data_IF_118335418194
#
_entry.id   IF_118335418194
#
_cell.length_a   1.000
_cell.length_b   1.000
_cell.length_c   1.000
_cell.angle_alpha   90.00
_cell.angle_beta   90.00
_cell.angle_gamma   90.00
#
_symmetry.space_group_name_H-M   'P 1'
#
loop_
_entity.id
_entity.type
_entity.pdbx_description
1 polymer ?
#
# COMPACT_ATOMS: atom_id res chain seq x y z
N UNK A 1 21.14 -0.78 -7.89
CA UNK A 1 20.24 -2.06 -9.23
C UNK A 1 19.28 -1.28 -9.94
N UNK A 2 19.52 -1.66 -11.53
CA UNK A 2 18.65 -0.83 -12.85
C UNK A 2 17.52 -1.40 -12.31
N UNK A 3 16.08 -1.22 -12.56
CA UNK A 3 15.08 -1.82 -11.83
C UNK A 3 14.59 -2.73 -12.75
N UNK A 4 14.67 -2.83 -14.02
CA UNK A 4 14.27 -3.92 -14.93
C UNK A 4 15.20 -5.41 -14.52
N UNK A 5 16.95 -5.32 -13.73
CA UNK A 5 17.02 -6.25 -13.00
C UNK A 5 16.74 -6.50 -11.94
N UNK A 6 16.05 -5.79 -11.10
CA UNK A 6 15.30 -6.33 -9.70
C UNK A 6 14.24 -7.23 -10.05
N UNK A 7 13.37 -6.65 -11.00
CA UNK A 7 12.17 -7.28 -11.39
C UNK A 7 12.56 -8.53 -11.87
N UNK A 8 13.39 -8.33 -12.90
CA UNK A 8 13.61 -10.17 -13.77
C UNK A 8 14.51 -10.79 -12.72
N UNK A 9 14.99 -10.51 -11.90
CA UNK A 9 15.38 -11.58 -10.54
C UNK A 9 14.31 -12.22 -9.57
N UNK A 10 13.58 -11.01 -9.56
CA UNK A 10 12.38 -11.30 -8.44
C UNK A 10 11.11 -12.41 -9.64
N UNK A 11 11.31 -11.95 -10.81
CA UNK A 11 10.31 -13.03 -11.48
C UNK A 11 11.00 -14.51 -11.75
N UNK A 12 12.59 -14.86 -11.66
CA UNK A 12 12.87 -15.90 -11.86
C UNK A 12 12.78 -16.30 -10.54
N UNK A 13 12.84 -16.17 -9.29
CA UNK A 13 13.07 -16.63 -7.89
C UNK A 13 11.60 -17.21 -7.85
N UNK A 14 10.24 -16.58 -8.50
CA UNK A 14 8.80 -16.90 -8.12
C UNK A 14 7.39 -17.44 -8.73
N UNK A 15 7.08 -17.84 -8.83
CA UNK A 15 5.40 -18.21 -9.61
C UNK A 15 4.18 -17.16 -9.12
N UNK A 16 4.47 -15.71 -8.63
CA UNK A 16 3.72 -14.80 -8.61
C UNK A 16 3.62 -14.38 -9.58
N UNK A 17 2.54 -13.35 -9.98
CA UNK A 17 2.34 -12.43 -11.18
C UNK A 17 2.68 -11.49 -10.91
N UNK A 18 4.02 -10.95 -11.68
CA UNK A 18 4.26 -9.55 -11.87
C UNK A 18 3.67 -8.88 -13.13
N UNK A 19 3.92 -7.14 -12.64
CA UNK A 19 3.52 -6.82 -13.62
C UNK A 19 3.94 -7.11 -15.56
N UNK A 20 3.33 -7.21 -16.56
CA UNK A 20 4.00 -7.48 -17.73
C UNK A 20 4.70 -6.22 -18.31
N UNK A 21 5.84 -5.90 -17.65
CA UNK A 21 6.64 -5.08 -18.13
C UNK A 21 6.96 -5.04 -19.23
N UNK A 22 7.65 -6.03 -20.46
CA UNK A 22 7.89 -6.13 -21.61
C UNK A 22 6.53 -6.02 -22.23
N UNK A 23 5.75 -6.36 -22.31
CA UNK A 23 4.32 -6.34 -22.66
C UNK A 23 4.23 -4.78 -22.59
N UNK A 24 3.85 -4.13 -21.72
CA UNK A 24 3.58 -2.77 -21.08
C UNK A 24 4.13 -1.79 -22.31
N UNK A 25 5.92 -1.54 -22.26
CA UNK A 25 7.40 -1.51 -22.57
C UNK A 25 6.60 -1.63 -24.36
N UNK A 26 6.31 -2.28 -24.76
CA UNK A 26 6.03 -2.85 -26.13
C UNK A 26 4.95 -1.88 -26.77
N UNK A 27 4.12 -1.80 -26.10
CA UNK A 27 3.18 -0.79 -26.10
C UNK A 27 3.39 0.43 -26.15
N UNK A 28 4.18 1.00 -24.91
CA UNK A 28 4.39 2.40 -24.77
C UNK A 28 5.26 2.90 -26.20
N UNK A 29 6.55 2.16 -26.67
CA UNK A 29 7.48 2.20 -27.58
C UNK A 29 6.47 2.23 -29.13
N UNK A 30 5.45 1.42 -29.53
CA UNK A 30 4.52 1.74 -30.23
C UNK A 30 3.80 3.11 -30.28
N UNK A 31 3.31 3.64 -29.68
CA UNK A 31 2.23 4.53 -28.66
C UNK A 31 3.38 5.87 -29.43
N UNK A 32 4.47 5.67 -28.64
CA UNK A 32 5.78 6.66 -29.04
C UNK A 32 6.11 6.90 -30.74
N UNK A 33 5.92 5.65 -31.68
CA UNK A 33 6.42 5.71 -32.84
C UNK A 33 4.69 6.67 -33.50
N UNK A 34 3.86 6.13 -33.34
CA UNK A 34 3.00 6.41 -34.22
C UNK A 34 2.39 7.87 -33.65
N UNK A 35 2.50 8.30 -32.59
CA UNK A 35 2.53 9.82 -32.12
C UNK A 35 3.34 10.86 -32.84
N UNK A 36 4.83 10.01 -33.34
CA UNK A 36 5.50 11.04 -34.11
C UNK A 36 5.32 10.97 -35.46
N UNK A 37 4.48 9.74 -35.91
CA UNK A 37 4.22 9.40 -37.30
C UNK A 37 3.00 10.57 -37.37
N UNK A 38 1.97 10.64 -36.42
CA UNK A 38 0.73 11.48 -36.64
C UNK A 38 1.67 12.86 -36.62
N UNK A 39 2.53 13.52 -35.89
CA UNK A 39 3.03 14.84 -35.80
C UNK A 39 3.86 14.83 -37.13
N UNK A 40 4.51 14.37 -38.03
CA UNK A 40 5.07 14.34 -39.02
C UNK A 40 3.62 14.28 -40.15
N UNK A 41 3.00 13.50 -39.90
CA UNK A 41 1.66 13.57 -41.12
C UNK A 41 1.18 15.33 -40.74
N UNK A 42 0.77 15.66 -39.94
CA UNK A 42 -0.24 16.90 -39.55
C UNK A 42 0.92 17.89 -39.89
N UNK A 43 2.35 17.77 -39.99
CA UNK A 43 3.32 19.27 -40.49
C UNK A 43 3.49 19.08 -42.10
N UNK A 44 3.42 18.06 -42.59
CA UNK A 44 3.47 17.92 -44.21
C UNK A 44 1.92 18.38 -44.24
N UNK A 45 1.03 18.24 -44.07
CA UNK A 45 -0.55 18.58 -44.32
C UNK A 45 -0.87 20.03 -44.14
N UNK A 46 0.13 20.73 -43.09
CA UNK A 46 -0.26 22.09 -42.32
C UNK A 46 0.44 22.74 -44.00
N UNK A 47 1.95 22.09 -44.64
CA UNK A 47 2.61 22.80 -46.19
C UNK A 47 1.72 22.99 -47.26
N UNK A 48 0.84 21.85 -47.47
CA UNK A 48 0.62 21.43 -49.07
C UNK A 48 -1.12 21.27 -48.78
N UNK A 49 -1.47 22.14 -49.94
CA UNK A 49 -3.13 21.95 -49.80
C UNK A 49 -3.81 21.00 -50.24
N UNK A 50 -4.95 20.26 -48.66
CA UNK A 50 -5.29 19.00 -48.88
C UNK A 50 -5.78 18.48 -50.17
N UNK A 51 -6.27 19.24 -51.34
CA UNK A 51 -6.32 18.70 -52.84
C UNK A 51 -5.22 17.64 -53.15
N UNK A 52 -3.72 18.20 -52.91
CA UNK A 52 -2.34 17.89 -53.60
C UNK A 52 -2.23 16.27 -52.85
N UNK A 53 -2.92 16.30 -51.77
CA UNK A 53 -2.50 14.55 -50.89
C UNK A 53 -3.75 13.69 -51.59
N UNK A 54 -4.87 14.11 -51.86
CA UNK A 54 -5.54 12.94 -51.86
C UNK A 54 -5.44 12.69 -53.63
N UNK A 55 -5.26 14.10 -54.53
CA UNK A 55 -4.30 13.49 -55.82
C UNK A 55 -2.96 12.76 -56.10
N UNK A 56 -2.80 12.63 -55.18
CA UNK A 56 -1.26 12.03 -55.07
C UNK A 56 -1.54 10.66 -54.76
N UNK A 57 -2.61 10.63 -53.57
CA UNK A 57 -2.91 9.22 -53.19
C UNK A 57 -3.68 8.19 -53.82
N UNK A 58 -4.50 8.94 -54.78
CA UNK A 58 -5.37 8.32 -55.96
C UNK A 58 -4.47 7.92 -57.39
N UNK A 59 -3.41 9.00 -57.39
CA UNK A 59 -2.49 8.42 -58.46
C UNK A 59 -1.80 7.05 -57.81
N UNK A 60 -1.51 7.13 -56.92
CA UNK A 60 -0.68 5.95 -56.10
C UNK A 60 -1.27 4.81 -56.45
N UNK A 61 -2.94 4.38 -55.83
CA UNK A 61 -3.82 3.60 -56.39
C UNK A 61 -3.42 2.59 -57.89
N UNK A 62 -3.41 3.95 -58.75
CA UNK A 62 -3.58 3.29 -59.75
C UNK A 62 -2.16 3.17 -60.60
N UNK A 63 -1.22 3.17 -59.56
CA UNK A 63 0.48 2.15 -59.93
C UNK A 63 0.12 0.70 -59.25
N UNK A 64 -0.59 0.51 -58.26
CA UNK A 64 -0.36 -0.64 -58.04
C UNK A 64 0.67 -0.50 -56.71
N UNK A 65 0.86 0.25 -56.09
CA UNK A 65 1.75 0.85 -54.77
C UNK A 65 0.75 1.07 -53.67
N UNK A 66 0.58 -0.38 -53.12
CA UNK A 66 0.31 -0.65 -52.25
C UNK A 66 0.07 0.72 -51.03
N UNK A 67 -1.59 1.09 -50.54
CA UNK A 67 -1.31 2.41 -49.67
C UNK A 67 -1.29 1.86 -48.25
N UNK A 68 0.40 2.24 -48.16
CA UNK A 68 0.94 1.87 -47.02
C UNK A 68 0.66 3.33 -46.33
N UNK A 69 -0.14 4.49 -46.73
CA UNK A 69 0.06 5.85 -46.06
C UNK A 69 -1.62 6.21 -45.55
N UNK A 70 -2.41 4.99 -44.83
CA UNK A 70 -3.46 4.88 -44.41
C UNK A 70 -3.12 6.46 -42.94
N UNK A 71 -3.69 7.40 -43.37
CA UNK A 71 -3.67 8.76 -42.32
C UNK A 71 -3.83 7.89 -41.21
N UNK A 72 -2.74 8.31 -39.93
CA UNK A 72 -3.39 7.97 -38.48
C UNK A 72 -4.04 8.93 -38.10
N UNK A 73 -5.41 8.54 -37.35
CA UNK A 73 -6.16 8.90 -36.85
C UNK A 73 -6.00 8.87 -35.23
N UNK A 74 -6.33 10.51 -34.72
CA UNK A 74 -6.33 10.57 -33.15
C UNK A 74 -7.02 9.16 -32.60
N UNK A 75 -7.66 8.92 -32.98
CA UNK A 75 -8.80 7.95 -32.64
C UNK A 75 -8.23 6.68 -32.61
N UNK A 76 -7.40 6.24 -33.89
CA UNK A 76 -6.32 4.99 -33.90
C UNK A 76 -5.04 5.08 -32.32
N UNK A 77 -5.17 6.48 -32.53
CA UNK A 77 -3.83 6.00 -31.37
C UNK A 77 -4.31 6.41 -29.89
N UNK A 78 -5.28 6.98 -29.49
CA UNK A 78 -6.32 6.93 -28.47
C UNK A 78 -6.69 4.95 -28.24
N UNK A 79 -7.01 4.24 -29.24
CA UNK A 79 -7.46 3.00 -29.49
C UNK A 79 -6.07 2.57 -28.52
N UNK A 80 -5.25 2.80 -29.71
CA UNK A 80 -3.80 1.59 -29.04
C UNK A 80 -3.56 1.82 -27.74
N UNK A 81 -3.74 3.56 -26.90
CA UNK A 81 -3.37 3.52 -26.16
C UNK A 81 -4.17 3.09 -24.85
N UNK A 82 -5.38 2.81 -25.29
CA UNK A 82 -7.07 2.05 -24.35
C UNK A 82 -6.51 0.78 -24.32
N UNK A 83 -5.88 -0.06 -25.42
CA UNK A 83 -5.50 -1.24 -25.25
C UNK A 83 -4.11 -1.39 -24.52
N UNK A 84 -3.08 -0.54 -24.21
CA UNK A 84 -2.19 -0.79 -23.39
C UNK A 84 -3.08 -0.48 -22.05
N UNK A 85 -4.17 -0.02 -21.64
CA UNK A 85 -4.48 0.43 -20.50
C UNK A 85 -5.33 -0.59 -20.22
N UNK A 86 -5.70 -1.65 -20.85
CA UNK A 86 -6.73 -2.76 -20.73
C UNK A 86 -5.43 -4.30 -20.51
N UNK A 87 -4.55 -4.33 -20.39
CA UNK A 87 -3.73 -4.89 -20.21
C UNK A 87 -2.87 -4.14 -18.66
N UNK A 88 -2.77 -3.08 -18.35
CA UNK A 88 -2.51 -2.80 -17.03
C UNK A 88 -4.33 -3.32 -15.75
N UNK A 89 -4.73 -2.64 -16.51
CA UNK A 89 -5.69 -3.32 -15.85
C UNK A 89 -5.86 -4.69 -15.34
N UNK A 90 -5.38 -5.65 -16.39
CA UNK A 90 -5.47 -7.55 -16.17
C UNK A 90 -4.28 -7.49 -15.44
N UNK A 91 -3.01 -6.84 -15.15
CA UNK A 91 -2.27 -7.07 -14.34
C UNK A 91 -2.78 -6.57 -13.24
N UNK A 92 -3.05 -5.46 -12.91
CA UNK A 92 -3.44 -5.06 -11.37
C UNK A 92 -4.54 -5.97 -10.93
N UNK A 93 -4.84 -6.31 -11.44
CA UNK A 93 -6.37 -7.84 -11.65
C UNK A 93 -5.45 -8.99 -10.90
N UNK A 94 -4.60 -9.68 -11.94
CA UNK A 94 -4.16 -10.41 -11.54
C UNK A 94 -3.13 -10.56 -9.85
N UNK A 95 -2.65 -9.19 -10.47
CA UNK A 95 -1.41 -9.22 -9.07
C UNK A 95 -2.40 -8.65 -7.68
N UNK A 96 -3.62 -7.84 -7.62
CA UNK A 96 -4.70 -8.13 -6.38
C UNK A 96 -5.04 -9.46 -6.06
N UNK A 97 -5.19 -10.29 -7.15
CA UNK A 97 -5.58 -11.51 -6.44
C UNK A 97 -4.67 -12.41 -6.00
N UNK A 98 -3.14 -12.26 -6.15
CA UNK A 98 -1.86 -13.17 -5.21
C UNK A 98 -1.61 -12.22 -4.33
N UNK A 99 -2.14 -10.49 -3.92
CA UNK A 99 -2.29 -10.18 -2.92
C UNK A 99 -2.91 -11.02 -1.80
N UNK A 100 -4.30 -11.10 -2.09
CA UNK A 100 -5.61 -11.33 -1.26
C UNK A 100 -5.12 -12.98 -0.78
N UNK A 101 -4.39 -13.55 -1.95
CA UNK A 101 -3.92 -15.15 -1.44
C UNK A 101 -2.80 -15.03 -0.49
N UNK A 102 -2.20 -14.12 -0.81
CA UNK A 102 -0.82 -13.94 0.35
C UNK A 102 -1.23 -13.77 1.79
N UNK A 103 -2.30 -12.24 1.88
CA UNK A 103 -2.87 -11.77 2.98
C UNK A 103 -3.61 -13.23 3.64
N UNK A 104 -4.00 -13.95 3.01
CA UNK A 104 -5.16 -14.94 3.84
C UNK A 104 -4.09 -15.77 4.49
N UNK A 105 -3.08 -16.16 3.55
CA UNK A 105 -2.02 -16.98 4.91
C UNK A 105 -1.53 -15.97 6.05
N UNK A 106 -1.33 -15.57 5.31
CA UNK A 106 -0.43 -13.95 6.75
C UNK A 106 -1.73 -14.05 8.10
N UNK A 107 -2.96 -14.01 7.63
CA UNK A 107 -3.99 -13.90 8.46
C UNK A 107 -3.86 -15.22 9.35
N UNK A 108 -4.17 -16.38 8.33
CA UNK A 108 -3.83 -17.53 9.38
C UNK A 108 -2.66 -17.81 10.23
N UNK A 109 -0.95 -17.22 9.61
CA UNK A 109 -0.29 -17.51 10.64
C UNK A 109 -0.07 -16.78 11.87
N UNK A 110 -0.90 -15.39 11.69
CA UNK A 110 -0.80 -14.25 12.56
C UNK A 110 -1.98 -14.50 13.41
N UNK A 111 -3.19 -15.43 13.41
CA UNK A 111 -3.98 -16.14 14.27
C UNK A 111 -3.60 -17.28 15.05
N UNK A 112 -3.08 -18.45 14.17
CA UNK A 112 -2.39 -18.75 14.76
C UNK A 112 -1.54 -18.73 16.57
N UNK A 113 -0.56 -17.53 15.75
CA UNK A 113 0.37 -16.76 16.86
C UNK A 113 -0.26 -16.11 17.54
N UNK A 114 -1.65 -15.51 17.65
CA UNK A 114 -2.35 -14.79 18.95
C UNK A 114 -3.01 -15.90 19.41
N UNK A 115 -3.43 -17.23 18.84
CA UNK A 115 -3.75 -18.12 19.88
C UNK A 115 -3.23 -18.69 20.43
N UNK A 116 -1.66 -18.88 20.54
CA UNK A 116 -0.36 -19.06 20.98
C UNK A 116 -0.20 -18.60 21.98
N UNK A 117 0.06 -17.27 21.73
CA UNK A 117 -0.02 -15.94 22.49
C UNK A 117 -0.35 -16.18 23.87
N UNK A 118 -2.17 -15.94 23.51
CA UNK A 118 -3.65 -16.39 24.40
C UNK A 118 -3.45 -17.16 25.65
N UNK A 119 -2.63 -18.77 24.84
CA UNK A 119 -2.59 -19.67 25.73
C UNK A 119 -1.80 -19.99 26.43
N UNK A 120 -0.38 -19.55 25.94
CA UNK A 120 0.92 -19.00 26.50
C UNK A 120 0.69 -17.82 27.76
N UNK A 121 -0.51 -16.92 27.73
CA UNK A 121 -0.50 -16.37 28.60
C UNK A 121 0.37 -14.83 28.63
N UNK A 122 0.91 -14.17 27.30
CA UNK A 122 1.29 -13.08 26.25
C UNK A 122 0.78 -11.94 25.76
N UNK A 123 -0.63 -12.73 25.43
CA UNK A 123 -1.87 -11.84 25.38
C UNK A 123 -3.29 -12.26 26.14
N UNK A 124 -3.72 -11.08 26.50
CA UNK A 124 -5.51 -11.34 26.87
C UNK A 124 -5.94 -11.26 26.11
N UNK A 125 -7.26 -11.77 26.36
CA UNK A 125 -8.52 -11.75 25.73
C UNK A 125 -9.54 -10.14 25.74
N UNK A 126 -10.32 -9.52 24.82
CA UNK A 126 -11.09 -8.47 25.52
C UNK A 126 -11.84 -8.81 26.82
N UNK A 127 -12.26 -10.05 27.04
CA UNK A 127 -12.84 -10.18 28.53
C UNK A 127 -11.97 -10.26 29.55
N UNK A 128 -11.02 -10.77 29.56
CA UNK A 128 -9.52 -10.65 30.48
C UNK A 128 -8.83 -8.84 30.68
N UNK A 129 -9.35 -8.08 29.55
CA UNK A 129 -8.73 -6.46 29.72
C UNK A 129 -10.33 -6.17 30.49
N UNK A 130 -11.20 -6.16 30.14
CA UNK A 130 -12.40 -5.82 30.89
C UNK A 130 -12.28 -5.45 32.00
N UNK A 131 -12.23 -6.57 32.58
CA UNK A 131 -11.55 -6.75 33.97
C UNK A 131 -10.60 -6.10 34.29
N UNK A 132 -9.72 -5.24 34.07
CA UNK A 132 -8.62 -4.74 33.59
C UNK A 132 -8.71 -3.08 33.95
N UNK A 133 -8.40 -2.38 35.35
CA UNK A 133 -9.04 -1.06 35.19
C UNK A 133 -8.46 0.58 34.48
N UNK A 134 -7.65 -0.21 33.47
CA UNK A 134 -6.97 0.75 32.43
C UNK A 134 -7.38 1.22 31.46
N UNK A 135 -7.45 2.88 31.11
CA UNK A 135 -7.67 3.12 29.56
C UNK A 135 -6.89 2.72 28.22
N UNK A 136 -5.83 2.19 28.53
CA UNK A 136 -5.00 1.71 27.26
C UNK A 136 -4.43 0.23 27.13
N UNK A 137 -5.12 -0.64 26.55
CA UNK A 137 -4.81 -1.84 26.33
C UNK A 137 -3.37 -1.92 26.18
N UNK A 138 -2.64 -1.50 25.25
CA UNK A 138 -0.98 -1.86 25.32
C UNK A 138 -0.29 -1.53 26.68
N UNK A 139 -0.59 -0.86 27.55
CA UNK A 139 -0.08 -0.66 28.77
C UNK A 139 -0.49 -1.78 29.46
N UNK A 140 -1.81 -2.36 29.56
CA UNK A 140 -2.16 -3.33 30.30
C UNK A 140 -1.20 -4.74 29.84
N UNK A 141 -1.21 -4.90 28.34
CA UNK A 141 -0.17 -5.69 28.02
C UNK A 141 1.01 -5.90 28.41
N UNK A 142 1.44 -4.37 28.29
CA UNK A 142 3.00 -4.07 28.88
C UNK A 142 3.35 -4.86 30.70
N UNK A 143 2.08 -4.50 31.61
CA UNK A 143 2.01 -5.35 32.63
C UNK A 143 2.23 -6.17 33.29
N UNK A 144 1.71 -6.85 31.75
CA UNK A 144 1.02 -7.99 32.29
C UNK A 144 2.32 -9.27 31.98
N UNK A 145 2.67 -8.95 30.65
CA UNK A 145 4.11 -9.43 29.93
C UNK A 145 5.39 -9.15 31.44
N UNK A 146 5.26 -8.18 31.70
CA UNK A 146 6.53 -7.64 33.17
C UNK A 146 5.85 -8.84 34.39
N UNK A 147 4.47 -8.88 34.43
CA UNK A 147 4.01 -9.85 35.52
C UNK A 147 4.89 -11.35 35.38
N UNK A 148 4.36 -12.01 34.24
CA UNK A 148 4.42 -13.74 33.93
C UNK A 148 5.90 -13.89 33.68
N UNK A 149 6.41 -13.06 33.11
CA UNK A 149 8.10 -12.46 32.83
C UNK A 149 8.68 -13.09 34.72
N UNK A 150 8.34 -12.35 35.63
CA UNK A 150 8.68 -12.43 36.84
C UNK A 150 8.21 -13.56 37.47
N UNK A 151 7.04 -14.18 37.40
CA UNK A 151 6.83 -15.75 37.71
C UNK A 151 7.42 -16.88 37.08
N UNK A 152 8.01 -16.71 36.10
CA UNK A 152 8.22 -17.79 35.44
C UNK A 152 10.08 -18.03 35.49
N UNK A 153 10.57 -17.17 36.48
CA UNK A 153 12.14 -16.67 36.29
C UNK A 153 12.97 -16.23 34.72
N UNK A 154 14.20 -16.17 34.77
CA UNK A 154 14.49 -15.81 33.47
C UNK A 154 14.81 -17.18 32.47
N UNK A 155 15.66 -18.32 33.14
CA UNK A 155 15.74 -18.95 32.31
C UNK A 155 14.36 -19.69 31.31
N UNK A 156 13.09 -19.78 32.31
CA UNK A 156 12.00 -20.25 31.77
C UNK A 156 11.34 -18.98 30.49
N UNK A 157 11.69 -18.15 31.23
CA UNK A 157 11.21 -16.78 30.45
C UNK A 157 11.94 -16.84 29.36
N UNK A 158 13.22 -16.79 29.11
CA UNK A 158 13.90 -16.72 28.12
C UNK A 158 13.75 -17.62 26.54
N UNK A 159 13.50 -19.10 27.22
CA UNK A 159 12.97 -20.00 26.06
C UNK A 159 11.73 -20.14 25.89
N UNK A 160 10.60 -19.73 27.30
CA UNK A 160 9.28 -18.82 26.83
C UNK A 160 9.28 -17.69 25.39
N UNK A 161 9.83 -17.14 25.78
CA UNK A 161 10.08 -15.62 24.76
C UNK A 161 10.65 -16.10 23.30
N UNK A 162 11.60 -17.23 23.01
CA UNK A 162 12.56 -17.94 21.99
C UNK A 162 11.44 -18.00 21.13
N UNK A 163 10.91 -19.48 21.84
CA UNK A 163 9.35 -19.57 20.86
C UNK A 163 8.33 -18.60 20.19
N UNK A 164 8.53 -17.91 21.16
CA UNK A 164 7.08 -16.64 20.02
C UNK A 164 8.13 -16.19 19.19
N UNK A 165 9.44 -15.82 18.90
CA UNK A 165 10.08 -14.72 18.78
C UNK A 165 10.26 -15.98 17.50
N UNK A 166 10.88 -16.83 17.40
CA UNK A 166 10.35 -18.15 15.90
C UNK A 166 9.20 -18.36 15.62
N UNK A 167 8.40 -18.58 15.90
CA UNK A 167 6.88 -18.01 15.03
C UNK A 167 6.60 -16.70 14.16
N UNK A 168 7.27 -15.37 15.41
CA UNK A 168 7.28 -13.95 14.74
C UNK A 168 7.90 -13.81 13.53
N UNK A 169 8.98 -14.88 13.42
CA UNK A 169 10.31 -14.62 12.17
C UNK A 169 9.61 -15.06 11.53
N UNK A 170 8.89 -16.28 11.00
CA UNK A 170 8.35 -16.96 10.53
C UNK A 170 6.88 -16.13 9.15
N UNK A 171 6.10 -15.70 10.22
CA UNK A 171 5.41 -14.88 9.62
C UNK A 171 5.92 -13.51 9.33
N UNK A 172 6.97 -13.02 9.68
CA UNK A 172 7.53 -11.48 9.34
C UNK A 172 8.27 -11.92 8.44
N UNK A 173 8.90 -13.10 7.96
CA UNK A 173 9.58 -13.09 7.10
C UNK A 173 8.64 -13.24 5.07
N UNK A 174 7.47 -13.93 6.01
CA UNK A 174 6.07 -13.93 4.98
C UNK A 174 5.53 -12.90 4.61
N UNK A 175 5.62 -12.22 5.77
CA UNK A 175 5.01 -10.54 5.41
C UNK A 175 5.92 -9.93 4.70
N UNK A 176 7.62 -9.93 5.08
CA UNK A 176 8.39 -8.56 4.00
C UNK A 176 8.41 -9.25 2.86
N UNK A 177 7.89 -10.85 2.38
CA UNK A 177 7.64 -11.01 1.02
C UNK A 177 6.76 -10.54 0.08
N UNK A 178 5.68 -10.07 0.65
CA UNK A 178 4.45 -9.81 0.68
C UNK A 178 4.60 -8.52 0.26
N UNK A 179 5.08 -7.66 1.17
CA UNK A 179 6.11 -6.24 1.32
C UNK A 179 6.72 -5.73 -0.04
N UNK A 180 7.78 -6.58 -0.22
CA UNK A 180 8.84 -6.46 -1.58
C UNK A 180 8.03 -6.43 -2.86
N UNK A 181 7.15 -7.87 -2.95
CA UNK A 181 6.08 -8.24 -3.92
C UNK A 181 5.21 -6.75 -4.32
N UNK A 182 4.77 -6.00 -3.69
CA UNK A 182 3.69 -4.65 -3.94
C UNK A 182 4.58 -3.82 -3.69
N UNK A 183 5.63 -3.53 -3.49
CA UNK A 183 7.01 -2.00 -3.59
C UNK A 183 7.25 -2.60 -5.12
N UNK A 184 8.09 -3.41 -5.67
CA UNK A 184 8.24 -4.00 -6.90
C UNK A 184 7.32 -3.65 -7.83
N UNK A 185 6.43 -4.12 -7.63
CA UNK A 185 4.96 -3.83 -8.76
C UNK A 185 4.80 -2.21 -8.70
N UNK A 186 4.80 -1.68 -7.70
CA UNK A 186 3.68 -0.22 -7.77
C UNK A 186 5.15 0.65 -7.79
N UNK A 187 6.30 0.32 -7.88
CA UNK A 187 8.17 0.35 -8.68
C UNK A 187 7.82 1.11 -10.24
N UNK A 188 7.00 -0.19 -10.82
CA UNK A 188 6.69 -0.56 -11.91
C UNK A 188 5.65 -0.01 -12.79
N UNK A 189 5.09 -0.18 -12.15
CA UNK A 189 4.00 0.89 -12.42
C UNK A 189 4.31 2.41 -12.45
N UNK A 190 4.58 2.53 -11.59
CA UNK A 190 4.84 4.28 -11.47
C UNK A 190 6.08 4.86 -12.46
N UNK A 191 6.75 3.77 -12.89
CA UNK A 191 7.90 4.21 -13.95
C UNK A 191 7.17 3.88 -15.17
N UNK A 192 6.70 3.05 -15.20
CA UNK A 192 5.90 2.69 -16.85
C UNK A 192 4.81 4.03 -17.42
N UNK A 193 3.89 4.68 -16.07
CA UNK A 193 2.99 5.51 -16.33
C UNK A 193 3.93 7.24 -16.49
N UNK A 194 4.91 7.37 -15.63
CA UNK A 194 5.43 8.70 -15.77
C UNK A 194 6.43 8.71 -16.82
N UNK A 195 6.57 7.36 -17.63
CA UNK A 195 7.26 7.48 -19.12
C UNK A 195 6.22 7.66 -19.48
N UNK A 196 5.17 6.88 -19.91
CA UNK A 196 3.74 7.23 -20.88
C UNK A 196 3.59 9.18 -20.45
N UNK A 197 3.15 9.52 -19.55
CA UNK A 197 2.76 11.07 -19.02
C UNK A 197 4.15 11.97 -19.66
N UNK A 198 5.09 11.08 -19.90
CA UNK A 198 5.89 12.26 -20.53
C UNK A 198 6.37 12.27 -21.48
N UNK A 199 5.77 10.98 -22.75
CA UNK A 199 6.04 10.62 -23.72
C UNK A 199 4.97 10.93 -24.82
N UNK A 200 3.83 10.73 -24.63
CA UNK A 200 2.70 10.92 -24.98
C UNK A 200 2.01 11.84 -25.03
N UNK A 201 1.42 13.22 -26.13
CA UNK A 201 0.71 13.75 -25.88
C UNK A 201 -0.74 13.39 -25.19
N UNK A 202 -1.24 14.86 -24.65
CA UNK A 202 -2.71 14.55 -23.88
C UNK A 202 -3.67 14.63 -25.02
N UNK A 203 -3.59 14.79 -26.22
CA UNK A 203 -4.72 14.55 -26.90
C UNK A 203 -4.99 13.29 -26.75
N UNK A 204 -3.69 12.45 -27.01
CA UNK A 204 -4.10 10.88 -27.14
C UNK A 204 -4.08 10.26 -26.18
N UNK A 205 -3.75 10.57 -25.05
CA UNK A 205 -4.73 9.51 -24.05
C UNK A 205 -6.16 9.25 -23.85
N UNK A 206 -6.19 7.77 -23.96
CA UNK A 206 -7.34 7.01 -23.86
C UNK A 206 -7.91 7.35 -22.20
N UNK A 207 -7.24 7.59 -21.46
CA UNK A 207 -7.94 8.01 -19.94
C UNK A 207 -7.04 9.12 -19.12
N UNK A 208 -7.93 9.53 -18.29
CA UNK A 208 -7.12 10.99 -17.39
C UNK A 208 -6.09 10.34 -16.87
N UNK A 209 -4.59 11.54 -17.70
CA UNK A 209 -3.75 11.44 -16.76
C UNK A 209 -3.66 12.42 -15.53
N UNK A 210 -2.39 12.12 -14.14
CA UNK A 210 -2.04 10.70 -14.16
C UNK A 210 -2.91 9.73 -13.62
N UNK A 211 -2.50 8.51 -14.09
CA UNK A 211 -3.22 7.24 -13.92
C UNK A 211 -3.04 6.47 -12.30
N UNK A 212 -3.73 6.66 -11.48
CA UNK A 212 -3.65 5.95 -9.97
C UNK A 212 -3.90 4.90 -9.49
N UNK A 213 -4.75 4.14 -10.75
CA UNK A 213 -4.83 3.08 -10.41
C UNK A 213 -4.27 2.18 -9.74
N UNK A 214 -3.19 1.64 -10.24
CA UNK A 214 -2.37 0.62 -9.59
C UNK A 214 -2.29 0.95 -7.98
N UNK A 215 -2.42 1.91 -7.05
CA UNK A 215 -2.43 2.54 -6.15
C UNK A 215 -3.39 0.99 -5.15
N UNK A 216 -4.12 0.90 -6.08
CA UNK A 216 -5.16 -0.23 -5.76
C UNK A 216 -4.77 -1.39 -4.85
N UNK A 217 -3.57 -1.91 -5.47
CA UNK A 217 -2.71 -3.18 -5.17
C UNK A 217 -2.20 -2.90 -3.63
N UNK A 218 -1.83 -1.59 -3.18
CA UNK A 218 -2.11 -1.51 -1.29
C UNK A 218 -3.37 -1.68 -0.58
N UNK A 219 -3.91 -2.62 -0.18
CA UNK A 219 -4.69 -3.25 0.19
C UNK A 219 -4.65 -2.70 1.86
N UNK A 220 -6.36 -2.28 2.34
CA UNK A 220 -6.32 -1.69 3.52
C UNK A 220 -6.22 -3.42 4.41
N UNK A 221 -6.08 -4.66 4.03
CA UNK A 221 -5.74 -5.70 4.89
C UNK A 221 -4.15 -6.11 4.63
N UNK A 222 -3.34 -5.53 3.77
CA UNK A 222 -2.00 -5.81 3.82
C UNK A 222 -1.54 -4.30 4.85
N UNK A 223 -1.84 -3.43 4.79
CA UNK A 223 -1.76 -2.38 6.26
C UNK A 223 -2.11 -2.94 7.36
N UNK A 224 -3.18 -3.41 7.83
CA UNK A 224 -3.66 -3.89 9.02
C UNK A 224 -2.55 -5.33 9.57
N UNK A 225 -2.15 -6.17 8.78
CA UNK A 225 -1.20 -7.47 8.81
C UNK A 225 0.25 -6.46 9.09
N UNK A 226 0.89 -5.87 8.51
CA UNK A 226 2.03 -4.74 8.62
C UNK A 226 1.96 -4.11 10.09
N UNK A 227 0.46 -3.11 10.77
CA UNK A 227 0.31 -2.55 11.56
C UNK A 227 0.56 -3.88 12.87
N UNK A 228 0.08 -4.89 13.10
CA UNK A 228 -0.39 -6.35 13.75
C UNK A 228 1.34 -6.36 14.14
N UNK A 229 2.09 -6.73 13.42
CA UNK A 229 3.45 -6.97 12.72
C UNK A 229 4.27 -6.32 13.98
N UNK A 230 4.23 -4.96 13.64
CA UNK A 230 4.69 -3.87 14.64
C UNK A 230 4.39 -3.76 15.38
N UNK A 231 3.33 -4.28 16.31
CA UNK A 231 2.59 -4.33 17.63
C UNK A 231 3.51 -5.71 18.24
N UNK A 232 3.30 -6.55 17.91
CA UNK A 232 3.67 -8.08 18.41
C UNK A 232 5.50 -7.45 18.24
N UNK A 233 6.03 -6.92 17.26
CA UNK A 233 7.70 -6.96 17.37
C UNK A 233 7.71 -6.19 18.80
N UNK A 234 7.29 -5.34 18.96
CA UNK A 234 7.10 -4.22 19.96
C UNK A 234 7.03 -4.80 21.63
N UNK A 235 5.73 -5.53 21.46
CA UNK A 235 5.29 -6.34 22.46
C UNK A 235 6.42 -7.84 22.73
N UNK A 236 7.34 -8.53 22.25
CA UNK A 236 8.34 -9.58 22.19
C UNK A 236 9.54 -8.46 22.58
N UNK A 237 9.78 -7.19 22.17
CA UNK A 237 10.98 -6.39 22.80
C UNK A 237 10.73 -6.16 24.25
N UNK A 238 9.08 -5.77 24.36
CA UNK A 238 8.85 -5.23 25.75
C UNK A 238 9.58 -6.42 26.57
N UNK A 239 9.50 -7.90 26.70
CA UNK A 239 9.36 -9.25 26.89
C UNK A 239 10.83 -9.37 27.37
N UNK A 240 11.45 -9.13 26.34
CA UNK A 240 12.75 -9.35 26.27
C UNK A 240 14.02 -8.16 27.30
N UNK A 241 13.18 -6.80 26.84
CA UNK A 241 13.80 -5.90 28.00
C UNK A 241 13.30 -5.92 29.69
N UNK A 242 12.22 -6.72 29.79
CA UNK A 242 11.71 -7.57 31.43
C UNK A 242 12.64 -8.07 31.80
N UNK A 243 13.23 -9.17 30.83
CA UNK A 243 14.07 -10.36 31.35
C UNK A 243 15.09 -10.04 31.52
N UNK A 244 16.15 -8.48 30.66
CA UNK A 244 16.94 -8.05 30.87
C UNK A 244 17.09 -7.57 32.22
N UNK A 245 15.86 -6.75 32.36
CA UNK A 245 15.71 -6.32 33.96
C UNK A 245 15.98 -7.07 34.81
N UNK A 246 15.40 -8.40 34.83
CA UNK A 246 15.22 -8.91 36.02
C UNK A 246 16.92 -9.90 35.61
N UNK A 247 17.60 -10.03 34.87
CA UNK A 247 18.78 -10.41 35.01
C UNK A 247 20.01 -9.56 35.25
N UNK A 248 19.86 -8.53 35.20
CA UNK A 248 20.84 -7.38 35.46
C UNK A 248 21.17 -7.68 37.42
N UNK A 249 20.83 -8.35 38.05
CA UNK A 249 20.79 -8.56 39.06
C UNK A 249 21.72 -9.76 39.49
N UNK A 250 21.81 -10.01 38.42
CA UNK A 250 23.12 -11.17 38.12
C UNK A 250 24.07 -11.20 37.31
N UNK A 251 24.08 -10.04 36.07
CA UNK A 251 24.94 -9.51 35.86
C UNK A 251 24.69 -10.06 33.89
N UNK A 252 25.10 -9.01 32.95
CA UNK A 252 24.53 -9.42 31.72
C UNK A 252 24.44 -10.77 31.24
N UNK A 253 23.08 -11.15 30.31
CA UNK A 253 22.79 -12.19 30.27
C UNK A 253 23.09 -12.61 28.45
N UNK A 254 23.76 -13.53 28.19
CA UNK A 254 23.98 -13.74 26.74
C UNK A 254 22.69 -14.20 26.29
N UNK A 255 21.91 -14.55 27.00
CA UNK A 255 20.65 -15.50 26.53
C UNK A 255 19.64 -14.15 26.03
N UNK A 256 19.64 -13.04 26.86
CA UNK A 256 19.23 -12.05 26.50
C UNK A 256 19.51 -11.36 25.18
N UNK A 257 20.80 -11.08 24.90
CA UNK A 257 21.47 -10.47 23.59
C UNK A 257 21.42 -11.27 22.18
N UNK A 258 21.11 -13.00 22.93
CA UNK A 258 20.51 -13.61 21.72
C UNK A 258 19.05 -14.02 21.45
N UNK A 259 18.57 -13.45 21.88
CA UNK A 259 16.93 -13.33 21.70
C UNK A 259 16.59 -11.78 21.71
N UNK A 260 17.70 -10.34 21.09
CA UNK A 260 17.57 -9.68 20.74
C UNK A 260 18.18 -9.56 19.50
N UNK A 261 19.01 -10.71 18.82
CA UNK A 261 19.66 -11.03 17.77
C UNK A 261 19.15 -11.56 16.72
N UNK A 262 17.76 -12.61 17.69
CA UNK A 262 16.82 -13.25 17.00
C UNK A 262 15.28 -12.82 16.73
N UNK A 263 15.10 -11.50 17.44
CA UNK A 263 13.77 -10.99 16.74
C UNK A 263 14.03 -10.05 15.65
N UNK A 264 15.45 -9.32 15.85
CA UNK A 264 16.02 -8.54 14.55
C UNK A 264 15.39 -6.89 15.11
N UNK A 265 15.52 -6.19 13.50
CA UNK A 265 14.64 -4.92 13.59
C UNK A 265 13.02 -5.09 13.44
N UNK A 266 12.71 -3.83 13.83
CA UNK A 266 11.17 -4.08 13.43
C UNK A 266 10.89 -3.80 11.85
N UNK A 267 9.29 -4.13 11.65
CA UNK A 267 8.77 -4.07 9.79
C UNK A 267 8.82 -2.75 9.85
N UNK A 268 9.09 -2.57 8.58
CA UNK A 268 9.63 -1.30 7.99
C UNK A 268 9.16 -1.30 6.33
N UNK A 269 7.87 -0.18 5.72
CA UNK A 269 7.64 -0.51 5.14
C UNK A 269 8.21 0.01 3.87
N UNK A 270 8.60 -0.15 2.80
CA UNK A 270 9.08 0.46 1.67
C UNK A 270 8.57 1.54 1.09
N UNK A 271 9.43 1.96 0.23
CA UNK A 271 9.26 3.72 0.15
C UNK A 271 7.91 3.87 -0.81
N UNK A 272 7.89 2.78 -1.61
CA UNK A 272 6.42 3.07 -2.72
C UNK A 272 5.11 2.51 -1.93
N UNK A 273 5.06 1.46 -1.24
CA UNK A 273 4.14 1.39 0.09
C UNK A 273 3.48 2.06 1.10
N UNK A 274 4.37 2.61 1.85
CA UNK A 274 4.90 4.08 2.54
C UNK A 274 4.28 5.61 1.79
N UNK A 275 4.68 5.36 0.95
CA UNK A 275 3.57 7.20 -0.20
C UNK A 275 2.36 6.27 -0.29
N UNK A 276 2.24 5.33 -1.07
CA UNK A 276 0.95 5.16 -1.28
C UNK A 276 -0.32 5.13 0.04
N UNK A 277 0.49 4.55 1.31
CA UNK A 277 -0.30 3.95 2.51
C UNK A 277 -0.70 5.41 3.46
N UNK A 278 0.27 6.56 3.23
CA UNK A 278 0.04 7.83 3.80
C UNK A 278 -0.93 8.56 3.00
N UNK A 279 -1.31 8.61 1.65
CA UNK A 279 -2.66 8.90 1.07
C UNK A 279 -3.60 8.05 0.71
N UNK A 280 -4.07 6.64 0.81
CA UNK A 280 -4.78 5.98 1.00
C UNK A 280 -5.17 5.43 2.38
N UNK A 281 -4.58 5.79 3.24
CA UNK A 281 -4.81 5.19 4.56
C UNK A 281 -4.15 6.50 5.75
N UNK A 282 -4.87 7.46 5.41
CA UNK A 282 -4.22 8.90 6.58
C UNK A 282 -4.09 8.35 7.92
N UNK A 283 -5.44 8.03 8.09
CA UNK A 283 -5.53 7.70 9.94
C UNK A 283 -5.15 5.84 10.12
N UNK A 284 -4.33 5.61 9.39
CA UNK A 284 -3.69 4.21 9.90
C UNK A 284 -2.24 4.67 10.45
N UNK A 285 -1.54 5.62 10.22
CA UNK A 285 -0.51 6.39 10.84
C UNK A 285 -0.76 7.75 11.44
N UNK A 286 -0.67 7.86 12.64
CA UNK A 286 -0.43 9.52 13.09
C UNK A 286 1.24 9.54 13.64
N UNK A 287 1.26 11.02 13.19
CA UNK A 287 2.78 11.63 13.38
C UNK A 287 3.05 11.13 14.84
N UNK A 288 4.02 11.01 15.20
CA UNK A 288 4.13 11.26 16.77
C UNK A 288 4.36 12.65 17.34
N UNK A 289 3.65 13.21 17.85
CA UNK A 289 3.74 14.53 19.13
C UNK A 289 5.13 14.52 19.18
N UNK A 290 6.59 14.18 19.79
CA UNK A 290 7.50 14.33 19.93
C UNK A 290 7.90 15.43 19.84
N UNK A 291 8.31 16.09 20.89
CA UNK A 291 9.05 17.05 21.48
C UNK A 291 10.11 16.63 20.88
N UNK A 292 11.07 17.33 19.88
CA UNK A 292 12.55 17.32 20.10
C UNK A 292 13.03 16.50 19.29
N UNK A 293 12.52 15.86 17.85
CA UNK A 293 14.31 15.84 17.07
C UNK A 293 13.81 15.94 15.63
N UNK A 294 13.82 16.42 14.71
CA UNK A 294 13.68 16.45 13.69
C UNK A 294 14.79 15.50 12.18
N UNK A 295 15.08 15.18 12.72
CA UNK A 295 15.57 14.09 12.04
C UNK A 295 15.41 12.08 11.28
N UNK A 296 14.18 12.09 12.06
CA UNK A 296 14.09 10.68 11.56
C UNK A 296 12.13 10.31 11.87
N UNK A 297 11.11 10.23 10.95
CA UNK A 297 10.22 10.28 11.80
C UNK A 297 9.91 8.57 12.26
N UNK A 298 10.06 9.10 13.52
CA UNK A 298 9.19 7.68 14.48
C UNK A 298 7.74 7.89 14.41
N UNK A 299 7.10 6.63 13.98
CA UNK A 299 5.98 6.54 13.75
C UNK A 299 5.27 5.81 14.55
N UNK A 300 4.16 5.98 15.45
CA UNK A 300 3.81 5.11 16.19
C UNK A 300 2.33 5.08 16.45
N UNK A 301 2.51 3.56 16.42
CA UNK A 301 0.70 2.85 15.38
C UNK A 301 -0.50 2.73 16.21
N UNK A 302 -1.57 3.61 15.36
CA UNK A 302 -2.69 3.43 16.40
C UNK A 302 -3.72 2.50 15.92
N UNK A 303 -4.34 1.86 16.63
CA UNK A 303 -5.70 1.19 16.29
C UNK A 303 -6.89 1.48 16.55
N UNK A 304 -7.29 2.49 15.19
CA UNK A 304 -9.08 2.41 15.65
C UNK A 304 -9.79 1.77 16.57
N UNK A 305 -10.05 2.06 17.89
CA UNK A 305 -11.08 1.23 18.39
C UNK A 305 -12.39 2.02 17.64
N UNK A 306 -13.36 1.04 17.42
CA UNK A 306 -14.49 1.47 16.67
C UNK A 306 -15.67 2.35 17.20
N UNK A 307 -15.59 3.04 18.58
CA UNK A 307 -16.01 4.26 18.97
C UNK A 307 -15.71 5.99 19.22
N UNK A 308 -14.87 5.86 17.85
CA UNK A 308 -15.18 7.55 17.83
C UNK A 308 -16.44 7.86 16.95
N UNK A 309 -17.69 7.54 17.16
CA UNK A 309 -19.06 8.79 16.69
C UNK A 309 -18.49 10.26 16.38
N UNK A 310 -18.34 10.82 15.16
CA UNK A 310 -17.92 12.30 15.42
C UNK A 310 -18.95 12.91 16.29
N UNK A 311 -18.27 13.33 17.33
CA UNK A 311 -18.74 14.76 17.90
C UNK A 311 -19.61 15.55 16.65
N UNK A 312 -20.67 15.48 16.59
CA UNK A 312 -21.73 16.75 16.51
C UNK A 312 -21.63 18.17 17.11
N UNK A 313 -20.44 18.75 16.39
CA UNK A 313 -20.04 19.96 16.89
C UNK A 313 -20.94 20.96 16.54
N UNK A 314 -21.79 21.25 17.76
CA UNK A 314 -23.01 22.66 17.84
C UNK A 314 -22.49 24.12 17.36
N UNK A 315 -22.74 24.48 16.10
CA UNK A 315 -23.68 25.92 15.93
C UNK A 315 -24.37 26.46 16.98
N UNK A 316 -23.97 27.25 17.84
CA UNK A 316 -24.95 27.90 18.51
C UNK A 316 -25.04 29.58 17.84
N UNK A 317 -25.20 29.97 17.23
CA UNK A 317 -26.46 31.45 17.54
C UNK A 317 -25.51 32.79 17.84
N UNK A 318 -26.10 33.61 16.72
CA UNK A 318 -26.76 34.89 16.72
C UNK A 318 -26.49 35.94 15.70
N UNK A 319 -27.69 36.24 14.98
CA UNK A 319 -28.34 37.51 15.34
C UNK A 319 -29.74 37.91 14.10
N UNK A 320 -30.74 37.97 14.72
CA UNK A 320 -31.85 39.52 15.00
C UNK A 320 -32.30 39.50 13.62
N UNK A 321 -33.24 39.64 12.97
CA UNK A 321 -35.00 40.00 13.36
C UNK A 321 -36.09 40.32 12.79
N UNK A 322 -37.37 40.21 13.18
CA UNK A 322 -38.63 40.74 13.03
C UNK A 322 -39.04 40.92 11.38
N UNK A 323 -39.98 40.07 11.33
CA UNK A 323 -41.64 40.58 11.25
C UNK A 323 -42.72 39.57 11.28
N UNK A 324 -43.71 40.15 12.41
CA UNK A 324 -44.68 39.32 12.69
C UNK A 324 -45.93 38.86 11.42
N UNK A 325 -46.72 38.51 11.15
CA UNK A 325 -47.70 38.18 10.57
C UNK A 325 -48.77 36.95 10.53
N UNK A 326 -49.83 37.59 11.85
CA UNK A 326 -51.34 36.83 11.57
C UNK A 326 -51.77 35.83 11.44
N UNK A 327 -51.93 34.74 12.37
CA UNK A 327 -53.08 33.46 12.07
C UNK A 327 -54.19 34.35 11.65
N UNK A 328 -55.83 33.80 11.89
CA UNK A 328 -55.98 32.08 12.45
C UNK A 328 -57.00 31.07 11.65
N UNK A 329 -57.01 29.84 11.59
CA UNK A 329 -57.86 28.83 11.03
C UNK A 329 -58.90 28.72 10.50
N UNK A 330 -59.23 27.89 9.60
CA UNK A 330 -60.71 27.47 9.60
C UNK A 330 -60.45 25.75 9.49
N UNK A 331 -61.17 24.97 10.42
CA UNK A 331 -61.20 23.56 10.40
C UNK A 331 -62.37 23.40 9.62
N UNK A 332 -62.69 22.26 8.76
CA UNK A 332 -64.04 21.59 8.35
C UNK A 332 -63.72 20.29 7.01
N UNK A 333 -64.02 18.93 8.10
CA UNK A 333 -64.14 17.28 6.92
C UNK A 333 -62.33 16.58 6.11
#
# INVERSE_FOLDING_TARGET
MRFSKRLALAMQEGTLPYLSQKTIKHHLVGLEKLSKTYSKQNEVMEEEPMASLIFVNTERARYGIPQRDVLLTVEEIRYQDGEMFSVIDRDIECIMGAIEELEMGLMHEIMQWISNANEGGLILTERQVECAPQKSGQKLARALVAHHVKCLGTEAACSWVESYIRSYCHFHDNLTKLMDYVDVNLAGFRKLLKRHDKNIPKLFHARQTPFLGFQSIVTRVTMKLFVVSVKVHTLLKQAIDEIDLQSQSTGPSSEVEALRVLLGPAPVLGAETAMVAHIRFPNLFEPEVSGSDPQQPQYELRVCSRDSTPAAGQETSHHHRHHQGHAPAEAYN
#
